data_IF_095463867739
#
_entry.id   IF_095463867739
#
_cell.length_a   1.000
_cell.length_b   1.000
_cell.length_c   1.000
_cell.angle_alpha   90.00
_cell.angle_beta   90.00
_cell.angle_gamma   90.00
#
_symmetry.space_group_name_H-M   'P 1'
#
loop_
_entity.id
_entity.type
_entity.pdbx_description
1 polymer ?
#
# COMPACT_ATOMS: atom_id res chain seq x y z
N UNK A 1 -6.87 -63.46 -27.73
CA UNK A 1 -6.06 -62.04 -28.55
C UNK A 1 -6.82 -60.78 -27.88
N UNK A 2 -6.06 -60.18 -26.82
CA UNK A 2 -7.42 -59.11 -26.54
C UNK A 2 -6.53 -57.43 -26.32
N UNK A 3 -6.73 -56.95 -27.27
CA UNK A 3 -6.22 -55.30 -27.16
C UNK A 3 -6.67 -54.76 -25.99
N UNK A 4 -5.18 -54.15 -25.86
CA UNK A 4 -5.28 -53.71 -24.54
C UNK A 4 -5.27 -51.84 -24.86
N UNK A 5 -6.39 -51.29 -24.83
CA UNK A 5 -6.78 -49.82 -25.10
C UNK A 5 -6.06 -48.82 -23.97
N UNK A 6 -5.01 -48.09 -24.24
CA UNK A 6 -4.32 -47.25 -23.98
C UNK A 6 -5.20 -46.09 -23.86
N UNK A 7 -5.77 -45.91 -22.53
CA UNK A 7 -6.59 -45.04 -21.88
C UNK A 7 -5.32 -43.84 -21.47
N UNK A 8 -5.09 -42.62 -22.48
CA UNK A 8 -4.27 -41.64 -22.50
C UNK A 8 -4.95 -40.63 -21.63
N UNK A 9 -4.62 -40.60 -20.20
CA UNK A 9 -5.91 -39.41 -19.47
C UNK A 9 -5.21 -38.17 -19.79
N UNK A 10 -5.61 -37.41 -20.59
CA UNK A 10 -5.13 -36.00 -20.77
C UNK A 10 -5.79 -35.17 -19.37
N UNK A 11 -4.87 -34.97 -18.93
CA UNK A 11 -4.99 -33.89 -17.48
C UNK A 11 -5.02 -32.51 -17.99
N UNK A 12 -6.18 -32.18 -18.17
CA UNK A 12 -6.69 -31.03 -18.31
C UNK A 12 -6.36 -29.70 -17.79
N UNK A 13 -5.09 -29.02 -17.94
CA UNK A 13 -4.79 -27.74 -17.32
C UNK A 13 -5.78 -26.69 -17.30
N UNK A 14 -6.68 -26.41 -16.68
CA UNK A 14 -7.73 -25.70 -16.02
C UNK A 14 -6.93 -24.02 -15.53
N UNK A 15 -6.88 -23.63 -16.62
CA UNK A 15 -5.96 -22.37 -16.54
C UNK A 15 -7.18 -21.20 -15.41
N UNK A 16 -7.30 -21.24 -14.56
CA UNK A 16 -7.92 -20.37 -13.69
C UNK A 16 -7.33 -18.39 -13.96
N UNK A 17 -8.30 -17.64 -14.65
CA UNK A 17 -8.32 -16.41 -14.72
C UNK A 17 -7.58 -15.85 -13.34
N UNK A 18 -6.46 -15.55 -13.22
CA UNK A 18 -6.35 -14.39 -12.49
C UNK A 18 -6.92 -13.36 -12.23
N UNK A 19 -7.73 -13.18 -11.58
CA UNK A 19 -8.82 -11.75 -11.67
C UNK A 19 -7.59 -11.00 -11.00
N UNK A 20 -7.58 -9.61 -11.44
CA UNK A 20 -6.74 -8.73 -11.04
C UNK A 20 -7.40 -7.93 -9.71
N UNK A 21 -6.96 -7.57 -8.59
CA UNK A 21 -7.62 -7.44 -7.58
C UNK A 21 -8.40 -5.68 -7.97
N UNK A 22 -10.05 -6.25 -7.34
CA UNK A 22 -10.46 -4.91 -7.60
C UNK A 22 -10.72 -3.79 -6.44
N UNK A 23 -9.88 -2.72 -6.58
CA UNK A 23 -10.65 -1.79 -5.67
C UNK A 23 -12.23 -1.39 -5.00
N UNK A 24 -11.88 -2.14 -3.32
CA UNK A 24 -13.19 -1.92 -2.71
C UNK A 24 -13.27 -0.62 -2.51
N UNK A 25 -12.76 0.36 -2.58
CA UNK A 25 -13.05 1.77 -2.31
C UNK A 25 -12.35 2.97 -3.28
N UNK A 26 -12.57 4.42 -3.03
CA UNK A 26 -11.95 5.17 -3.93
C UNK A 26 -12.61 5.97 -3.47
N UNK A 27 -11.25 7.21 -3.01
CA UNK A 27 -11.07 8.12 -1.94
C UNK A 27 -10.70 9.40 -2.93
N UNK A 28 -11.59 10.66 -2.88
CA UNK A 28 -11.08 11.71 -3.15
C UNK A 28 -9.89 12.53 -2.07
N UNK A 29 -8.39 12.64 -2.30
CA UNK A 29 -7.62 12.39 -1.12
C UNK A 29 -6.83 13.45 -1.76
N UNK A 30 -5.96 14.27 -0.16
CA UNK A 30 -4.54 15.20 0.10
C UNK A 30 -3.94 13.98 0.01
N UNK A 31 -2.69 14.32 -0.48
CA UNK A 31 -1.76 13.71 -0.37
C UNK A 31 -0.24 13.84 0.02
N UNK A 32 0.23 13.92 0.99
CA UNK A 32 1.12 14.23 1.79
C UNK A 32 2.71 13.69 1.58
N UNK A 33 3.88 14.44 1.99
CA UNK A 33 5.03 13.64 2.37
C UNK A 33 5.57 13.71 3.25
N UNK A 34 6.25 12.87 4.19
CA UNK A 34 6.79 13.33 5.09
C UNK A 34 8.28 12.67 4.98
N UNK A 35 9.51 12.65 6.00
CA UNK A 35 10.95 11.92 6.11
C UNK A 35 11.00 11.74 7.36
N UNK A 36 11.54 10.54 7.76
CA UNK A 36 12.10 10.29 9.54
C UNK A 36 13.59 11.09 9.39
N UNK A 37 13.02 12.52 10.26
CA UNK A 37 14.28 13.20 10.79
C UNK A 37 14.58 12.85 12.25
N UNK A 38 15.67 12.66 11.98
CA UNK A 38 15.94 12.38 13.39
C UNK A 38 16.17 13.55 14.16
N UNK A 39 15.10 13.67 14.68
CA UNK A 39 15.00 15.10 16.16
C UNK A 39 13.59 15.80 15.47
N UNK A 40 12.48 15.07 15.50
CA UNK A 40 10.94 15.30 15.75
C UNK A 40 10.43 14.24 16.21
N UNK A 41 10.77 13.38 16.99
CA UNK A 41 10.11 12.46 17.62
C UNK A 41 10.45 11.55 18.79
N UNK A 42 10.28 11.23 19.87
CA UNK A 42 10.85 10.44 20.81
C UNK A 42 11.28 8.98 20.56
N UNK A 43 12.58 8.98 20.98
CA UNK A 43 13.14 7.51 21.37
C UNK A 43 13.15 6.82 19.97
N UNK A 44 12.11 6.53 18.85
CA UNK A 44 12.60 5.33 17.48
C UNK A 44 11.78 6.39 16.83
N UNK A 45 11.95 7.55 15.70
CA UNK A 45 11.94 7.89 14.65
C UNK A 45 11.41 6.88 13.39
N UNK A 46 12.13 5.99 13.35
CA UNK A 46 11.90 4.70 12.28
C UNK A 46 10.81 3.89 12.32
N UNK A 47 10.46 4.06 13.60
CA UNK A 47 8.74 3.07 13.97
C UNK A 47 7.48 3.95 13.52
N UNK A 48 7.13 2.75 12.74
CA UNK A 48 5.55 3.07 12.68
C UNK A 48 4.69 3.08 13.72
N UNK A 49 3.54 3.52 13.91
CA UNK A 49 2.25 3.21 14.69
C UNK A 49 1.53 1.56 14.37
N UNK A 50 2.28 0.96 13.40
CA UNK A 50 1.88 -0.60 13.54
C UNK A 50 2.79 -1.28 13.72
N UNK A 51 4.40 -0.67 14.51
CA UNK A 51 5.31 -0.80 15.11
C UNK A 51 6.64 -1.67 14.70
N UNK A 52 6.00 -1.72 12.98
CA UNK A 52 7.11 -1.74 12.06
C UNK A 52 8.38 -0.60 12.01
N UNK A 53 9.19 -1.28 11.17
CA UNK A 53 9.97 -0.31 10.75
C UNK A 53 10.32 0.47 9.54
N UNK A 54 10.18 1.79 9.50
CA UNK A 54 9.83 2.45 8.22
C UNK A 54 10.41 1.80 6.66
N UNK A 55 10.19 1.76 5.91
CA UNK A 55 11.00 1.44 4.43
C UNK A 55 9.99 2.40 3.44
N UNK A 56 10.11 2.27 2.06
CA UNK A 56 9.63 2.86 1.33
C UNK A 56 8.37 1.66 0.98
N UNK A 57 7.40 2.64 0.84
CA UNK A 57 5.52 1.77 0.25
C UNK A 57 4.98 2.11 1.91
N UNK A 58 5.87 2.86 2.58
CA UNK A 58 4.52 2.96 3.90
C UNK A 58 3.86 4.13 3.19
N UNK A 59 3.12 4.05 4.07
CA UNK A 59 1.85 5.09 4.02
C UNK A 59 0.96 5.40 5.05
N UNK A 60 0.37 6.69 5.43
CA UNK A 60 0.24 6.51 7.07
C UNK A 60 -1.71 7.14 6.90
N UNK A 61 -2.42 7.12 7.52
CA UNK A 61 -3.86 7.33 7.55
C UNK A 61 -4.52 6.52 8.67
N UNK A 62 -5.59 8.10 9.10
CA UNK A 62 -6.37 7.75 10.51
C UNK A 62 -7.19 6.89 10.50
N UNK A 63 -7.76 6.64 9.56
CA UNK A 63 -9.40 5.94 9.04
C UNK A 63 -9.20 4.23 8.60
N UNK A 64 -8.25 4.08 8.09
CA UNK A 64 -7.98 2.76 7.20
C UNK A 64 -6.92 1.97 8.58
N UNK A 65 -7.79 0.27 8.28
CA UNK A 65 -6.99 -0.40 9.02
C UNK A 65 -5.91 -0.64 9.03
N UNK A 66 -4.76 -0.52 9.90
CA UNK A 66 -3.10 -0.99 9.00
C UNK A 66 -3.10 -2.08 8.32
N UNK A 67 -2.21 -2.31 7.55
CA UNK A 67 -2.29 -3.37 6.41
C UNK A 67 -2.98 -3.50 5.72
N UNK A 68 -3.81 -2.39 4.95
CA UNK A 68 -4.75 -1.79 4.12
C UNK A 68 -3.64 -1.35 3.16
N UNK A 69 -4.23 -2.24 1.54
CA UNK A 69 -3.19 -2.00 0.64
C UNK A 69 -3.89 -0.64 -0.22
N UNK A 70 -3.29 0.55 -0.65
CA UNK A 70 -3.56 1.17 -1.47
C UNK A 70 -3.03 2.09 -2.78
N UNK A 71 -3.28 2.41 -3.45
CA UNK A 71 -2.77 3.09 -4.50
C UNK A 71 -2.94 4.22 -5.13
N UNK A 72 -1.96 5.25 -5.03
CA UNK A 72 -1.40 6.58 -5.48
C UNK A 72 -0.78 6.27 -6.13
N UNK A 73 -1.27 7.01 -7.44
CA UNK A 73 -0.81 6.69 -9.33
C UNK A 73 -0.43 6.08 -9.60
N UNK A 74 0.78 5.08 -10.00
CA UNK A 74 0.96 3.71 -10.44
C UNK A 74 1.75 3.31 -8.53
N UNK A 75 1.77 3.80 -8.08
CA UNK A 75 2.47 3.05 -6.93
C UNK A 75 1.49 2.67 -5.48
N UNK A 76 1.86 1.22 -5.00
CA UNK A 76 1.15 0.27 -3.86
C UNK A 76 1.58 1.15 -2.61
N UNK A 77 1.19 1.18 -1.66
CA UNK A 77 1.48 1.14 -0.56
C UNK A 77 0.52 0.32 0.81
N UNK A 78 1.30 -0.10 1.66
CA UNK A 78 0.72 -0.21 2.61
C UNK A 78 0.41 0.78 4.04
N UNK A 79 -0.60 0.82 4.81
CA UNK A 79 -1.19 1.80 5.71
C UNK A 79 -0.65 1.02 6.87
N UNK A 80 0.68 1.71 7.22
CA UNK A 80 1.71 1.11 8.05
C UNK A 80 1.46 2.58 9.37
N UNK A 81 1.24 3.43 9.13
CA UNK A 81 1.32 4.71 10.15
C UNK A 81 -0.14 5.52 10.15
N UNK A 82 0.15 6.35 11.38
CA UNK A 82 -0.92 7.48 11.45
C UNK A 82 -0.45 8.83 11.15
N UNK A 83 -1.40 9.52 10.91
CA UNK A 83 -1.37 10.91 11.08
C UNK A 83 -1.53 11.64 12.12
N UNK A 84 -1.10 13.29 12.60
CA UNK A 84 -1.56 13.95 13.33
C UNK A 84 -3.08 13.90 13.39
N UNK A 85 -3.51 14.05 14.62
CA UNK A 85 -5.27 13.55 14.85
C UNK A 85 -6.33 15.09 14.45
N UNK A 86 -5.63 16.16 13.99
CA UNK A 86 -6.43 16.89 12.97
C UNK A 86 -6.35 16.70 11.49
N UNK A 87 -6.08 16.15 11.05
CA UNK A 87 -6.09 15.19 9.49
C UNK A 87 -7.05 13.88 9.90
N UNK A 88 -8.24 14.18 8.63
CA UNK A 88 -9.48 13.30 8.35
C UNK A 88 -9.48 12.02 7.62
N UNK A 89 -10.12 11.73 7.29
CA UNK A 89 -9.89 10.16 6.62
C UNK A 89 -9.38 10.31 4.96
N UNK A 90 -9.44 12.00 4.03
CA UNK A 90 -9.15 11.98 2.91
C UNK A 90 -7.72 12.34 3.24
N UNK A 91 -6.87 12.21 4.09
CA UNK A 91 -5.75 12.64 4.17
C UNK A 91 -4.81 11.38 4.17
N UNK A 92 -3.39 12.03 3.48
CA UNK A 92 -2.58 10.81 3.43
C UNK A 92 -1.27 11.09 3.36
N UNK A 93 0.11 10.27 4.10
CA UNK A 93 0.90 10.75 4.21
C UNK A 93 2.31 9.92 4.13
N UNK A 94 2.72 10.13 2.70
CA UNK A 94 3.78 8.49 2.16
C UNK A 94 5.10 9.09 2.98
N UNK A 95 5.60 7.94 3.20
CA UNK A 95 7.11 7.62 3.83
C UNK A 95 8.00 7.95 2.67
N UNK A 96 9.05 8.79 2.86
CA UNK A 96 10.25 9.00 1.92
C UNK A 96 11.70 9.02 3.42
N UNK A 97 12.26 8.09 2.65
CA UNK A 97 13.73 7.97 2.83
C UNK A 97 14.78 9.47 3.05
N UNK A 98 14.55 10.23 2.20
CA UNK A 98 14.86 11.64 2.24
C UNK A 98 14.14 12.91 2.01
N UNK A 99 14.37 13.26 3.27
CA UNK A 99 13.64 14.82 3.26
C UNK A 99 13.94 15.97 1.81
N UNK A 100 14.82 15.53 1.16
CA UNK A 100 15.02 16.08 -0.15
C UNK A 100 13.83 15.58 -1.24
N UNK A 101 13.87 14.13 -1.34
CA UNK A 101 12.52 13.79 -2.01
C UNK A 101 10.93 13.92 -1.52
N UNK A 102 10.74 13.56 -0.49
CA UNK A 102 9.72 14.34 0.03
C UNK A 102 9.20 15.70 -0.29
N UNK A 103 10.16 16.65 -0.34
CA UNK A 103 10.17 18.05 -0.68
C UNK A 103 9.49 18.22 -2.21
N UNK A 104 10.28 17.21 -2.47
CA UNK A 104 10.33 17.35 -4.20
C UNK A 104 8.98 16.69 -4.45
N UNK A 105 8.60 16.09 -4.25
CA UNK A 105 7.02 15.66 -4.23
C UNK A 105 6.12 16.84 -3.35
N UNK A 106 5.91 17.00 -2.45
CA UNK A 106 5.17 18.04 -2.30
C UNK A 106 3.86 17.60 -1.77
N UNK A 107 2.70 18.42 -1.62
CA UNK A 107 1.33 18.18 -1.85
C UNK A 107 0.88 18.05 -2.42
N UNK A 108 0.34 16.72 -2.85
CA UNK A 108 -0.47 16.28 -3.93
C UNK A 108 -2.27 16.44 -3.85
N UNK A 109 -3.54 16.45 -4.80
CA UNK A 109 -4.18 16.26 -4.64
C UNK A 109 -4.60 15.11 -5.93
N UNK A 110 -5.34 14.13 -5.48
CA UNK A 110 -6.06 12.75 -6.67
C UNK A 110 -6.94 11.98 -5.85
N UNK A 111 -6.63 11.08 -6.52
CA UNK A 111 -7.24 9.71 -6.14
C UNK A 111 -6.76 8.39 -5.40
N UNK A 112 -7.01 7.81 -4.31
CA UNK A 112 -6.76 7.00 -4.23
C UNK A 112 -7.38 5.64 -3.92
N UNK A 113 -7.13 4.82 -4.61
CA UNK A 113 -7.76 3.12 -4.41
C UNK A 113 -7.21 2.35 -3.45
N UNK A 114 -8.53 1.86 -3.00
CA UNK A 114 -8.13 0.72 -1.63
C UNK A 114 -8.79 -0.54 -2.22
N UNK A 115 -7.46 -1.24 -1.87
CA UNK A 115 -8.04 -2.78 -1.71
C UNK A 115 -8.47 -3.36 -0.48
#
# INVERSE_FOLDING_TARGET
MNPIISLVLAVGMVSVPVQNPVPTQTIGATVYAYSSTVGQTDASPFVTASGERVRDGIIANNCLPFGTIVKFGDKQFVVADRMATRYGCTSFDIWFSSTTAARQFGKQTGTVLVF
#
